data_IF_587854069119
#
_entry.id   IF_587854069119
#
_cell.length_a   1.000
_cell.length_b   1.000
_cell.length_c   1.000
_cell.angle_alpha   90.00
_cell.angle_beta   90.00
_cell.angle_gamma   90.00
#
_symmetry.space_group_name_H-M   'P 1'
#
loop_
_entity.id
_entity.type
_entity.pdbx_description
1 polymer ?
#
# COMPACT_ATOMS: atom_id res chain seq x y z
N UNK A 1 -14.25 12.39 -12.30
CA UNK A 1 -15.04 11.26 -11.56
C UNK A 1 -15.99 10.65 -12.12
N UNK A 2 -16.06 9.39 -11.98
CA UNK A 2 -16.72 8.73 -13.14
C UNK A 2 -17.63 7.81 -12.66
N UNK A 3 -18.79 7.65 -13.69
CA UNK A 3 -20.35 7.03 -13.20
C UNK A 3 -20.29 5.59 -12.48
N UNK A 4 -19.07 5.09 -12.69
CA UNK A 4 -18.99 3.92 -11.79
C UNK A 4 -18.15 3.77 -10.81
N UNK A 5 -17.77 4.97 -9.62
CA UNK A 5 -17.36 5.77 -8.81
C UNK A 5 -18.64 5.93 -8.17
N UNK A 6 -19.53 6.82 -8.34
CA UNK A 6 -21.06 6.80 -7.90
C UNK A 6 -21.85 5.31 -7.51
N UNK A 7 -21.18 4.27 -8.52
CA UNK A 7 -22.61 3.39 -7.73
C UNK A 7 -21.78 2.67 -6.98
N UNK A 8 -20.44 2.79 -6.53
CA UNK A 8 -19.60 2.10 -5.88
C UNK A 8 -20.00 2.64 -4.19
N UNK A 9 -20.89 4.27 -3.99
CA UNK A 9 -21.19 4.38 -3.13
C UNK A 9 -21.88 4.34 -2.20
N UNK A 10 -23.20 3.63 -3.21
CA UNK A 10 -24.67 2.87 -2.72
C UNK A 10 -24.27 1.63 -2.48
N UNK A 11 -23.42 1.06 -2.42
CA UNK A 11 -22.57 -0.65 -1.51
C UNK A 11 -22.31 -0.61 -0.02
N UNK A 12 -22.92 -1.93 0.76
CA UNK A 12 -22.77 -1.70 1.87
C UNK A 12 -21.10 -1.33 2.01
N UNK A 13 -20.55 -1.08 3.19
CA UNK A 13 -18.76 -1.25 3.67
C UNK A 13 -18.09 -2.59 3.15
N UNK A 14 -18.86 -3.33 3.38
CA UNK A 14 -18.03 -4.89 3.08
C UNK A 14 -17.92 -5.30 1.77
N UNK A 15 -19.18 -4.78 0.82
CA UNK A 15 -18.82 -5.07 -0.50
C UNK A 15 -17.85 -3.78 -1.19
N UNK A 16 -17.49 -2.63 -0.38
CA UNK A 16 -16.77 -1.94 -1.43
C UNK A 16 -15.27 -2.45 -0.74
N UNK A 17 -15.13 -3.03 0.84
CA UNK A 17 -13.90 -3.51 0.80
C UNK A 17 -13.62 -5.21 0.21
N UNK A 18 -14.74 -5.42 -0.25
CA UNK A 18 -14.20 -7.20 -0.99
C UNK A 18 -14.01 -6.23 -2.22
N UNK A 19 -14.30 -5.40 -3.00
CA UNK A 19 -13.84 -5.28 -4.36
C UNK A 19 -12.46 -4.40 -4.55
N UNK A 20 -12.63 -3.68 -3.40
CA UNK A 20 -10.62 -2.85 -3.08
C UNK A 20 -10.24 -4.13 -2.84
N UNK A 21 -10.22 -4.89 -2.29
CA UNK A 21 -9.17 -6.37 -1.71
C UNK A 21 -8.66 -6.92 -3.36
N UNK A 22 -10.08 -7.80 -4.15
CA UNK A 22 -10.05 -8.09 -5.38
C UNK A 22 -8.78 -6.99 -6.07
N UNK A 23 -9.01 -5.32 -6.24
CA UNK A 23 -8.48 -4.64 -7.04
C UNK A 23 -6.96 -5.10 -6.74
N UNK A 24 -6.47 -5.09 -5.12
CA UNK A 24 -5.94 -4.71 -4.22
C UNK A 24 -4.55 -5.93 -4.90
N UNK A 25 -5.20 -7.31 -5.11
CA UNK A 25 -4.56 -8.67 -5.61
C UNK A 25 -4.20 -8.74 -7.06
N UNK A 26 -5.02 -8.31 -7.25
CA UNK A 26 -4.42 -8.42 -9.03
C UNK A 26 -3.65 -7.35 -9.58
N UNK A 27 -3.87 -6.22 -8.91
CA UNK A 27 -2.68 -5.29 -9.29
C UNK A 27 -1.10 -6.15 -8.46
N UNK A 28 -1.44 -6.68 -7.35
CA UNK A 28 -0.09 -7.13 -6.97
C UNK A 28 0.67 -8.19 -7.30
N UNK A 29 0.05 -9.23 -7.85
CA UNK A 29 -0.21 -10.10 -9.14
C UNK A 29 0.58 -9.98 -10.48
N UNK A 30 0.19 -9.01 -10.66
CA UNK A 30 0.51 -7.88 -12.00
C UNK A 30 1.97 -7.42 -11.67
N UNK A 31 2.47 -6.77 -10.56
CA UNK A 31 3.70 -6.55 -10.17
C UNK A 31 4.34 -7.53 -10.14
N UNK A 32 3.51 -8.33 -9.55
CA UNK A 32 4.87 -9.64 -9.32
C UNK A 32 5.28 -10.76 -10.71
N UNK A 33 4.54 -10.13 -11.46
CA UNK A 33 5.23 -11.04 -12.73
C UNK A 33 5.92 -9.88 -14.12
N UNK A 34 5.55 -8.54 -13.40
CA UNK A 34 6.40 -7.78 -14.01
C UNK A 34 7.99 -7.74 -13.17
N UNK A 35 8.19 -8.20 -12.33
CA UNK A 35 9.55 -8.14 -11.52
C UNK A 35 9.19 -6.86 -10.56
N UNK A 36 8.20 -6.08 -10.37
CA UNK A 36 8.40 -4.89 -9.51
C UNK A 36 7.75 -4.81 -8.30
N UNK A 37 7.38 -5.92 -7.79
CA UNK A 37 6.84 -6.54 -6.16
C UNK A 37 8.18 -6.79 -5.79
N UNK A 38 8.26 -6.04 -4.09
CA UNK A 38 8.57 -6.59 -2.80
C UNK A 38 8.15 -7.02 -1.96
N UNK A 39 8.80 -8.26 -1.14
CA UNK A 39 8.13 -8.52 -0.01
C UNK A 39 8.65 -9.15 1.02
N UNK A 40 8.03 -8.79 1.99
CA UNK A 40 8.85 -9.08 3.05
C UNK A 40 9.34 -8.26 4.23
N UNK A 41 9.33 -7.64 5.47
CA UNK A 41 9.30 -6.91 6.21
C UNK A 41 10.79 -6.65 6.34
N UNK A 42 12.20 -6.78 6.43
CA UNK A 42 13.45 -6.84 6.13
C UNK A 42 13.82 -6.00 4.66
N UNK A 43 13.56 -6.52 3.69
CA UNK A 43 13.59 -6.37 2.30
C UNK A 43 13.10 -5.31 1.97
N UNK A 44 11.08 -4.81 2.70
CA UNK A 44 11.00 -3.72 2.13
C UNK A 44 11.52 -2.33 3.15
N UNK A 45 11.53 -2.87 4.35
CA UNK A 45 12.65 -1.92 5.12
C UNK A 45 13.75 -0.95 3.96
N UNK A 46 14.66 -2.29 3.89
CA UNK A 46 15.36 -1.44 2.54
C UNK A 46 15.28 -0.81 1.55
N UNK A 47 14.66 -1.34 0.83
CA UNK A 47 13.81 -0.58 -0.58
C UNK A 47 13.07 0.51 0.44
N UNK A 48 12.66 1.00 1.34
CA UNK A 48 11.82 1.86 1.61
C UNK A 48 13.28 2.88 1.96
N UNK A 49 14.23 2.39 2.48
CA UNK A 49 15.52 3.14 2.79
C UNK A 49 16.41 3.63 1.37
N UNK A 50 16.53 3.09 0.94
CA UNK A 50 16.50 3.50 -0.74
C UNK A 50 15.87 4.26 -1.75
N UNK A 51 14.96 3.72 -1.49
CA UNK A 51 14.10 4.83 -2.52
C UNK A 51 13.41 5.87 -1.93
N UNK A 52 13.18 5.94 -0.85
CA UNK A 52 12.47 7.26 0.08
C UNK A 52 13.48 8.27 0.46
N UNK A 53 13.22 9.28 0.78
CA UNK A 53 13.73 10.90 0.96
C UNK A 53 13.14 10.65 3.13
N UNK A 54 14.60 10.97 3.48
CA UNK A 54 14.61 11.48 4.51
C UNK A 54 13.79 12.99 5.17
N UNK A 55 13.39 13.08 5.69
CA UNK A 55 13.18 14.51 6.18
C UNK A 55 14.41 14.77 7.04
N UNK A 56 14.91 16.11 5.83
CA UNK A 56 16.03 16.56 6.08
C UNK A 56 16.22 18.01 6.67
N UNK A 57 14.52 18.28 7.18
CA UNK A 57 14.53 19.70 7.34
C UNK A 57 14.19 20.73 6.69
N UNK A 58 14.52 20.61 5.38
CA UNK A 58 14.86 21.62 4.79
C UNK A 58 13.01 22.39 4.29
N UNK A 59 12.06 21.74 4.49
CA UNK A 59 10.36 21.90 4.64
C UNK A 59 9.94 21.86 3.82
N UNK A 60 10.65 21.16 2.67
CA UNK A 60 10.12 20.28 1.15
C UNK A 60 9.59 18.80 1.49
N UNK A 61 8.47 18.53 1.49
CA UNK A 61 7.70 17.26 1.77
C UNK A 61 7.77 16.84 0.36
N UNK A 62 9.06 16.12 0.04
CA UNK A 62 9.10 15.52 -1.71
C UNK A 62 8.42 13.82 -1.04
N UNK A 63 7.19 13.40 -1.58
CA UNK A 63 6.85 12.00 -2.03
C UNK A 63 7.68 11.41 -2.74
N UNK A 64 8.50 10.32 -2.16
CA UNK A 64 9.36 9.65 -2.94
C UNK A 64 8.20 8.38 -3.86
N UNK A 65 8.72 8.08 -4.97
CA UNK A 65 8.03 7.10 -5.30
C UNK A 65 7.89 5.99 -5.20
N UNK A 66 6.55 5.39 -4.63
CA UNK A 66 6.13 4.44 -4.01
C UNK A 66 5.25 3.86 -3.03
N UNK A 67 4.86 3.25 -3.21
CA UNK A 67 3.62 2.40 -2.02
C UNK A 67 3.74 1.09 -1.21
N UNK A 68 3.77 0.94 -0.08
CA UNK A 68 4.05 -0.08 1.03
C UNK A 68 2.60 -0.80 1.27
N UNK A 69 2.21 -1.81 0.65
CA UNK A 69 0.93 -2.45 1.72
C UNK A 69 0.93 -3.53 2.20
N UNK A 70 0.54 -3.41 3.71
CA UNK A 70 0.79 -4.25 4.90
C UNK A 70 -0.51 -4.79 5.00
N UNK A 71 -0.16 -6.30 5.58
CA UNK A 71 -1.29 -7.38 5.70
C UNK A 71 -2.13 -7.11 6.66
N UNK A 72 -3.70 -7.74 6.93
CA UNK A 72 -4.17 -7.30 8.06
C UNK A 72 -3.66 -8.32 9.31
N UNK A 73 -3.29 -9.46 9.34
CA UNK A 73 -2.68 -10.12 10.25
C UNK A 73 -1.20 -10.14 10.44
N UNK A 74 -0.88 -9.49 10.16
CA UNK A 74 0.19 -8.94 10.03
C UNK A 74 0.83 -8.54 11.70
N UNK A 75 1.71 -8.46 12.61
CA UNK A 75 2.05 -8.50 13.76
C UNK A 75 2.00 -7.70 14.04
N UNK A 76 1.42 -6.81 15.16
CA UNK A 76 1.98 -5.32 15.81
C UNK A 76 3.50 -4.55 15.56
N UNK A 77 4.70 -5.57 15.84
CA UNK A 77 5.57 -5.42 15.59
C UNK A 77 5.89 -5.08 14.10
N UNK A 78 5.65 -5.72 13.48
CA UNK A 78 5.55 -5.57 11.99
C UNK A 78 5.12 -4.21 10.91
N UNK A 79 4.01 -4.14 11.68
CA UNK A 79 3.45 -3.20 11.13
C UNK A 79 3.80 -1.77 12.24
N UNK A 80 4.44 -1.55 13.21
CA UNK A 80 5.24 -0.58 13.54
C UNK A 80 6.30 0.29 13.42
N UNK A 81 6.96 -1.46 13.01
CA UNK A 81 8.49 -1.39 12.26
C UNK A 81 8.48 -0.71 10.51
N UNK A 82 7.24 -0.93 10.26
CA UNK A 82 7.15 -0.59 8.73
C UNK A 82 6.86 0.85 8.71
N UNK A 83 5.58 1.51 9.65
CA UNK A 83 4.93 2.27 9.28
C UNK A 83 5.81 3.34 9.91
N UNK A 84 7.14 3.10 10.91
CA UNK A 84 7.95 4.02 11.31
C UNK A 84 9.05 4.52 10.02
N UNK A 85 9.38 3.09 9.57
CA UNK A 85 10.01 3.73 8.54
C UNK A 85 9.50 4.10 7.39
N UNK A 86 8.28 3.91 6.78
CA UNK A 86 7.32 4.98 5.89
C UNK A 86 7.55 6.09 6.00
N UNK A 87 7.25 6.54 7.76
CA UNK A 87 7.22 7.88 8.19
C UNK A 87 8.58 8.54 7.94
N UNK A 88 9.14 7.96 8.56
CA UNK A 88 10.84 8.53 8.39
C UNK A 88 11.58 8.65 7.30
N UNK A 89 11.11 8.10 6.07
CA UNK A 89 11.40 8.58 4.81
C UNK A 89 10.03 8.72 3.98
N UNK A 90 9.20 9.46 4.41
CA UNK A 90 7.78 10.01 3.64
C UNK A 90 7.17 9.09 2.82
N UNK A 91 7.24 7.73 3.17
CA UNK A 91 7.27 7.07 2.18
C UNK A 91 5.35 6.37 2.02
N UNK A 92 4.80 5.99 0.99
CA UNK A 92 2.77 6.13 1.51
C UNK A 92 2.98 4.58 1.57
N UNK A 93 1.93 4.09 2.67
CA UNK A 93 2.07 3.62 3.25
C UNK A 93 -0.37 2.88 3.16
N UNK A 94 -0.43 1.96 3.02
CA UNK A 94 -1.76 1.54 3.70
C UNK A 94 -1.55 -0.13 4.02
N UNK A 95 -2.60 -0.17 4.93
CA UNK A 95 -3.28 -1.32 5.90
C UNK A 95 -4.37 -2.34 5.05
N UNK A 96 -3.75 -3.01 4.08
CA UNK A 96 -5.36 -3.33 4.60
C UNK A 96 -5.87 -4.42 4.64
N UNK A 97 -7.17 -4.93 4.93
CA UNK A 97 -7.76 -5.77 5.11
C UNK A 97 -7.99 -7.35 4.59
N UNK A 98 -6.19 -7.36 4.44
CA UNK A 98 -6.26 -8.98 3.08
C UNK A 98 -5.61 -9.74 3.79
N UNK A 99 -5.58 -10.97 4.82
CA UNK A 99 -4.31 -11.53 5.32
C UNK A 99 -3.60 -11.88 4.24
N UNK A 100 -2.09 -12.10 5.08
CA UNK A 100 -0.52 -12.72 4.29
C UNK A 100 -0.44 -13.43 3.71
N UNK A 101 -1.54 -15.03 3.59
CA UNK A 101 -1.56 -15.79 2.98
C UNK A 101 -2.23 -15.60 1.60
N UNK A 102 -3.71 -15.19 1.73
CA UNK A 102 -4.20 -14.45 0.52
C UNK A 102 -3.11 -14.09 -0.29
N UNK A 103 -2.54 -12.78 -0.05
CA UNK A 103 -1.44 -12.07 -0.64
C UNK A 103 -0.50 -12.97 -0.96
N UNK A 104 -0.13 -13.93 -0.51
CA UNK A 104 0.87 -15.21 -0.73
C UNK A 104 0.50 -16.21 -1.96
N UNK A 105 -0.55 -16.43 -2.08
CA UNK A 105 -1.30 -17.27 -2.66
C UNK A 105 -0.78 -16.14 -4.03
N UNK A 106 -1.86 -15.50 -4.37
CA UNK A 106 -1.67 -14.10 -5.60
C UNK A 106 -0.48 -13.48 -6.05
N UNK A 107 0.76 -13.66 -5.23
CA UNK A 107 1.91 -13.26 -5.21
C UNK A 107 3.03 -14.05 -5.88
N UNK A 108 2.83 -15.49 -5.48
CA UNK A 108 3.50 -16.79 -4.81
C UNK A 108 4.55 -16.33 -4.09
N UNK A 109 4.45 -15.33 -2.93
CA UNK A 109 5.58 -14.69 -2.02
C UNK A 109 5.10 -15.53 -0.35
N UNK A 110 4.31 -16.46 -0.13
CA UNK A 110 4.48 -17.17 0.93
C UNK A 110 5.22 -17.74 1.21
N UNK A 111 5.89 -17.62 2.51
CA UNK A 111 5.31 -16.49 3.55
C UNK A 111 5.63 -15.32 4.02
N UNK A 112 6.56 -14.78 3.21
CA UNK A 112 7.15 -13.32 3.29
C UNK A 112 5.93 -12.27 2.96
N UNK A 113 4.71 -12.35 2.25
CA UNK A 113 3.44 -11.57 1.86
C UNK A 113 3.22 -10.60 2.90
N UNK A 114 3.28 -11.03 4.16
CA UNK A 114 3.15 -9.89 5.62
C UNK A 114 2.54 -8.83 4.82
N UNK A 115 4.02 -8.20 4.29
CA UNK A 115 4.48 -7.33 4.23
C UNK A 115 4.79 -6.93 2.65
N UNK A 116 4.14 -6.32 1.41
CA UNK A 116 4.24 -5.71 0.06
C UNK A 116 4.66 -3.95 -0.19
N UNK A 117 5.63 -4.00 -1.11
CA UNK A 117 5.76 -2.86 -1.73
C UNK A 117 5.61 -3.13 -3.13
N UNK A 118 5.62 -1.48 -3.77
CA UNK A 118 6.25 -1.72 -4.95
C UNK A 118 6.52 0.08 -5.24
N UNK A 119 7.68 0.52 -5.90
CA UNK A 119 8.18 2.08 -6.35
C UNK A 119 8.47 2.37 -7.66
N UNK A 120 7.46 1.16 -8.75
CA UNK A 120 7.37 1.57 -9.73
C UNK A 120 6.15 2.29 -9.86
N UNK A 121 6.30 3.46 -10.91
CA UNK A 121 4.91 4.36 -11.17
C UNK A 121 3.75 4.40 -11.59
N UNK A 122 3.79 3.05 -12.66
CA UNK A 122 2.34 2.37 -13.11
C UNK A 122 1.75 1.84 -11.53
N UNK A 123 2.34 0.90 -11.07
CA UNK A 123 1.91 0.35 -10.50
C UNK A 123 1.01 1.51 -8.95
N UNK A 124 2.06 2.06 -8.55
CA UNK A 124 2.17 2.90 -7.10
C UNK A 124 0.96 3.85 -7.81
N UNK A 125 1.03 4.08 -8.90
CA UNK A 125 -0.87 5.16 -9.26
C UNK A 125 -1.51 4.23 -8.98
N UNK A 126 -1.83 3.05 -10.04
CA UNK A 126 -3.11 2.25 -9.22
C UNK A 126 -3.37 1.78 -8.22
N UNK A 127 -2.53 1.48 -7.02
CA UNK A 127 -2.76 0.98 -5.94
C UNK A 127 -3.38 2.25 -5.25
N UNK A 128 -2.36 3.65 -5.09
CA UNK A 128 -2.79 4.87 -4.51
C UNK A 128 -4.57 5.45 -4.96
N UNK A 129 -4.63 5.09 -6.56
CA UNK A 129 -5.82 5.01 -7.19
C UNK A 129 -7.36 4.43 -6.41
N UNK A 130 -6.79 3.11 -6.25
CA UNK A 130 -7.58 2.05 -5.98
C UNK A 130 -8.06 2.32 -4.18
N UNK A 131 -6.89 2.72 -3.51
CA UNK A 131 -7.42 3.68 -2.44
C UNK A 131 -7.91 4.69 -2.08
N UNK A 132 -7.97 5.24 -2.12
CA UNK A 132 -7.94 6.68 -2.90
C UNK A 132 -9.58 6.84 -2.87
N UNK A 133 -9.60 5.94 -3.79
CA UNK A 133 -11.07 5.70 -4.22
C UNK A 133 -12.18 5.24 -2.87
N UNK A 134 -11.48 4.27 -2.48
CA UNK A 134 -12.45 3.84 -0.97
C UNK A 134 -11.79 4.73 0.12
N UNK A 135 -10.66 5.42 0.31
CA UNK A 135 -10.52 6.16 1.59
C UNK A 135 -11.03 7.79 1.33
N UNK A 136 -11.81 7.92 0.34
CA UNK A 136 -12.40 9.22 0.27
C UNK A 136 -13.34 9.65 1.06
N UNK A 137 -13.79 8.43 1.93
CA UNK A 137 -14.57 8.38 3.33
C UNK A 137 -13.73 8.12 4.48
N UNK A 138 -12.47 8.37 4.47
CA UNK A 138 -11.60 8.49 6.08
C UNK A 138 -10.33 9.32 5.27
N UNK A 139 -10.46 10.29 4.86
CA UNK A 139 -9.63 11.47 4.65
C UNK A 139 -8.86 11.93 6.26
N UNK A 140 -8.21 11.09 6.97
CA UNK A 140 -6.84 12.17 7.87
C UNK A 140 -6.32 11.86 6.72
N UNK A 141 -6.21 13.16 5.79
CA UNK A 141 -5.11 14.23 5.70
C UNK A 141 -4.23 13.85 7.33
N UNK A 142 -3.02 13.61 7.08
CA UNK A 142 -2.37 13.85 7.88
C UNK A 142 -2.10 14.93 7.74
N UNK A 143 -2.02 15.99 8.78
CA UNK A 143 -2.16 17.83 8.40
C UNK A 143 -0.88 18.01 7.65
N UNK A 144 -1.48 18.97 6.25
CA UNK A 144 -0.64 19.72 5.89
C UNK A 144 -0.38 20.74 7.51
N UNK A 145 1.01 20.58 7.38
CA UNK A 145 1.98 21.75 8.47
C UNK A 145 3.06 21.73 7.89
#
# INVERSE_FOLDING_TARGET
MTEKDRMVQELPEEAREKILNGKLLSLLGFAMRAGKLSCGTDRVCDDIRRHGIPDDGDGKTKHPLGIVLIAADASANTKKRIINACTYYNMSYYVTGIPADEIGQRTGKSPSAAVCAVFDRDFTAGISKAVSAFDGMRTDRSERS
#
